data_IF_336908405730
#
_entry.id   IF_336908405730
#
_cell.length_a   1.000
_cell.length_b   1.000
_cell.length_c   1.000
_cell.angle_alpha   90.00
_cell.angle_beta   90.00
_cell.angle_gamma   90.00
#
_symmetry.space_group_name_H-M   'P 1'
#
loop_
_entity.id
_entity.type
_entity.pdbx_description
1 polymer ?
#
# COMPACT_ATOMS: atom_id res chain seq x y z
N UNK A 1 19.81 -47.07 -1.44
CA UNK A 1 21.29 -47.80 -0.34
C UNK A 1 22.19 -46.83 -0.29
N UNK A 2 21.93 -46.44 1.00
CA UNK A 2 23.79 -45.48 1.21
C UNK A 2 23.19 -45.70 2.98
N UNK A 3 23.61 -46.28 3.70
CA UNK A 3 23.98 -46.06 5.30
C UNK A 3 25.39 -45.91 5.43
N UNK A 4 25.50 -45.28 6.83
CA UNK A 4 26.45 -44.90 7.70
C UNK A 4 26.72 -44.17 8.48
N UNK A 5 26.37 -44.66 10.14
CA UNK A 5 26.34 -43.53 11.32
C UNK A 5 27.70 -43.31 11.70
N UNK A 6 27.28 -42.39 12.82
CA UNK A 6 28.53 -41.67 13.39
C UNK A 6 29.74 -41.70 13.93
N UNK A 7 31.21 -40.83 13.78
CA UNK A 7 32.12 -41.05 14.52
C UNK A 7 32.16 -40.18 15.72
N UNK A 8 32.48 -40.18 16.44
CA UNK A 8 32.57 -38.95 17.82
C UNK A 8 34.05 -39.15 17.84
N UNK A 9 34.88 -37.76 17.87
CA UNK A 9 35.72 -37.92 18.60
C UNK A 9 35.96 -36.86 19.69
N UNK A 10 36.73 -38.00 20.55
CA UNK A 10 36.86 -36.93 21.90
C UNK A 10 38.43 -36.38 21.87
N UNK A 11 38.49 -35.03 22.36
CA UNK A 11 39.97 -34.07 22.31
C UNK A 11 39.67 -33.84 23.58
N UNK A 12 40.22 -34.72 24.57
CA UNK A 12 40.09 -33.86 25.81
C UNK A 12 41.85 -33.19 25.88
N UNK A 13 42.06 -32.02 25.99
CA UNK A 13 43.61 -31.41 26.57
C UNK A 13 43.72 -31.05 27.71
N UNK A 14 44.54 -31.11 28.34
CA UNK A 14 44.75 -31.07 29.97
C UNK A 14 45.37 -29.44 29.93
N UNK A 15 44.65 -28.60 30.34
CA UNK A 15 45.58 -27.30 30.79
C UNK A 15 45.31 -26.97 32.60
N UNK A 16 46.58 -28.18 33.09
CA UNK A 16 47.25 -26.86 34.17
C UNK A 16 47.07 -25.41 34.47
N UNK A 17 46.81 -24.68 35.25
CA UNK A 17 46.77 -23.51 35.20
C UNK A 17 46.16 -22.99 36.79
N UNK A 18 47.36 -22.13 37.14
CA UNK A 18 47.35 -22.07 38.73
C UNK A 18 46.45 -20.74 39.55
N UNK A 19 46.33 -21.50 40.82
CA UNK A 19 45.35 -20.08 41.39
C UNK A 19 45.94 -19.07 41.08
N UNK A 20 44.79 -18.04 40.39
CA UNK A 20 45.09 -16.71 40.79
C UNK A 20 43.72 -16.25 41.11
N UNK A 21 43.71 -15.65 42.17
CA UNK A 21 42.18 -14.59 42.91
C UNK A 21 42.04 -13.36 42.10
N UNK A 22 41.27 -13.53 41.05
CA UNK A 22 40.97 -12.58 40.06
C UNK A 22 39.39 -12.50 40.52
N UNK A 23 38.36 -10.90 40.60
CA UNK A 23 37.00 -10.85 40.89
C UNK A 23 36.81 -11.39 39.41
N UNK A 24 35.58 -11.91 39.72
CA UNK A 24 34.39 -12.05 38.37
C UNK A 24 33.85 -10.87 38.36
N UNK A 25 34.15 -9.51 37.71
CA UNK A 25 33.66 -9.02 36.94
C UNK A 25 32.42 -9.50 35.88
N UNK A 26 31.13 -9.53 36.22
CA UNK A 26 30.36 -10.29 35.19
C UNK A 26 30.17 -8.79 34.03
N UNK A 27 30.28 -9.26 32.74
CA UNK A 27 30.15 -8.07 31.72
C UNK A 27 28.51 -7.48 31.89
N UNK A 28 28.76 -6.60 32.16
CA UNK A 28 27.03 -6.06 31.68
C UNK A 28 26.45 -6.29 31.03
N UNK A 29 24.90 -6.68 31.00
CA UNK A 29 24.71 -6.72 29.30
C UNK A 29 24.73 -5.30 28.85
N UNK A 30 24.83 -5.16 27.13
CA UNK A 30 25.15 -4.31 26.26
C UNK A 30 23.21 -3.38 27.25
N UNK A 31 23.78 -1.96 27.36
CA UNK A 31 22.25 -1.02 27.45
C UNK A 31 21.07 -1.33 26.44
N UNK A 32 19.79 -1.64 26.81
CA UNK A 32 18.81 -1.70 26.24
C UNK A 32 19.37 -0.97 24.42
N UNK A 33 18.98 -1.41 23.77
CA UNK A 33 18.86 -0.89 22.25
C UNK A 33 17.77 -0.01 22.42
N UNK A 34 17.87 1.48 22.73
CA UNK A 34 16.80 2.58 22.88
C UNK A 34 16.40 2.39 21.05
N UNK A 35 14.94 1.91 20.80
CA UNK A 35 14.57 1.59 19.47
C UNK A 35 14.29 3.31 19.60
N UNK A 36 15.07 4.17 19.59
CA UNK A 36 14.25 5.60 18.66
C UNK A 36 13.43 5.23 17.30
N UNK A 37 12.24 5.63 17.54
CA UNK A 37 11.48 5.43 16.46
C UNK A 37 12.16 6.25 15.55
N UNK A 38 12.20 5.77 14.34
CA UNK A 38 12.75 6.72 13.00
C UNK A 38 12.23 7.49 12.80
N UNK A 39 12.83 8.93 13.27
CA UNK A 39 12.46 10.21 12.81
C UNK A 39 11.39 10.05 11.58
N UNK A 40 10.12 10.50 11.63
CA UNK A 40 9.52 10.23 10.43
C UNK A 40 9.68 11.57 9.58
N UNK A 41 10.04 11.25 8.52
CA UNK A 41 10.69 12.46 7.31
C UNK A 41 9.83 13.54 7.30
N UNK A 42 9.94 14.29 7.14
CA UNK A 42 8.90 15.66 6.75
C UNK A 42 8.50 15.30 5.07
N UNK A 43 9.22 14.29 4.39
CA UNK A 43 8.78 14.34 3.00
C UNK A 43 8.34 12.62 2.74
N UNK A 44 7.57 12.52 1.97
CA UNK A 44 6.75 11.17 1.55
C UNK A 44 7.33 11.21 -0.12
N UNK A 45 7.08 10.15 -0.26
CA UNK A 45 6.89 9.50 -1.46
C UNK A 45 5.14 8.64 -1.53
N UNK A 46 4.37 9.38 -2.06
CA UNK A 46 2.94 8.94 -1.99
C UNK A 46 2.68 8.12 -2.85
N UNK A 47 2.29 6.78 -2.51
CA UNK A 47 2.16 5.57 -3.63
C UNK A 47 0.52 5.38 -3.16
N UNK A 48 -0.29 5.49 -4.49
CA UNK A 48 -1.48 5.06 -4.60
C UNK A 48 -1.94 3.55 -5.24
N UNK A 49 -2.83 3.15 -4.80
CA UNK A 49 -3.60 1.98 -5.27
C UNK A 49 -4.74 1.55 -5.26
N UNK A 50 -5.39 0.43 -6.14
CA UNK A 50 -6.18 0.56 -6.15
C UNK A 50 -7.03 -0.10 -6.96
N UNK A 51 -8.03 -1.50 -6.47
CA UNK A 51 -8.59 -1.96 -8.15
C UNK A 51 -10.09 -1.11 -8.42
N UNK A 52 -10.27 -1.57 -9.95
CA UNK A 52 -11.55 -1.30 -10.46
C UNK A 52 -11.77 -2.76 -11.15
N UNK A 53 -13.49 -2.26 -10.77
CA UNK A 53 -14.17 -3.21 -11.19
C UNK A 53 -15.22 -2.79 -12.26
N UNK A 54 -15.77 -3.72 -13.05
CA UNK A 54 -17.29 -3.93 -13.74
C UNK A 54 -18.18 -4.76 -12.73
N UNK A 55 -19.32 -3.99 -12.07
CA UNK A 55 -20.31 -3.92 -10.82
C UNK A 55 -21.23 -5.03 -11.64
N UNK A 56 -21.51 -6.34 -11.12
CA UNK A 56 -22.25 -7.44 -12.17
C UNK A 56 -23.89 -6.72 -12.34
N UNK A 57 -24.49 -7.07 -13.05
CA UNK A 57 -25.98 -6.74 -13.33
C UNK A 57 -26.89 -7.23 -12.28
N UNK A 58 -26.51 -7.64 -11.86
CA UNK A 58 -27.77 -8.30 -10.30
C UNK A 58 -27.87 -6.86 -9.11
N UNK A 59 -26.76 -6.28 -9.18
CA UNK A 59 -26.36 -5.27 -8.55
C UNK A 59 -26.67 -3.88 -9.07
N UNK A 60 -26.77 -3.70 -10.39
CA UNK A 60 -27.02 -2.84 -11.13
C UNK A 60 -27.48 -1.79 -10.12
N UNK A 61 -27.29 -0.53 -10.16
CA UNK A 61 -27.47 0.88 -9.29
C UNK A 61 -27.34 0.67 -8.04
N UNK A 62 -26.90 -0.60 -7.64
CA UNK A 62 -26.31 -0.47 -5.86
C UNK A 62 -25.12 -0.08 -5.55
N UNK A 63 -24.81 -0.15 -4.19
CA UNK A 63 -23.55 -0.11 -3.98
C UNK A 63 -22.79 -1.26 -3.83
N UNK A 64 -23.34 -2.56 -3.70
CA UNK A 64 -22.86 -3.63 -3.54
C UNK A 64 -21.51 -4.15 -4.58
N UNK A 65 -20.80 -4.94 -4.93
CA UNK A 65 -19.47 -5.34 -5.52
C UNK A 65 -20.06 -6.91 -5.79
N UNK A 66 -21.20 -7.10 -5.26
CA UNK A 66 -21.13 -8.75 -4.94
C UNK A 66 -21.11 -9.32 -6.47
N UNK A 67 -20.53 -9.99 -6.96
CA UNK A 67 -20.24 -10.78 -8.55
C UNK A 67 -19.75 -9.87 -9.50
N UNK A 68 -19.14 -8.81 -8.97
CA UNK A 68 -18.74 -7.79 -9.58
C UNK A 68 -16.88 -8.53 -10.47
N UNK A 69 -16.68 -8.38 -11.53
CA UNK A 69 -15.63 -9.00 -12.27
C UNK A 69 -14.55 -7.36 -11.98
N UNK A 70 -13.18 -8.29 -12.33
CA UNK A 70 -12.15 -7.13 -11.89
C UNK A 70 -12.13 -6.36 -13.52
N UNK A 71 -11.59 -5.00 -14.02
CA UNK A 71 -11.78 -4.24 -14.69
C UNK A 71 -10.60 -3.89 -15.34
N UNK A 72 -9.98 -5.13 -16.86
CA UNK A 72 -8.53 -4.52 -16.96
C UNK A 72 -8.26 -3.14 -17.82
N UNK A 73 -6.91 -2.74 -17.91
CA UNK A 73 -7.32 -1.40 -18.23
C UNK A 73 -7.93 -0.34 -18.34
N UNK A 74 -8.86 -0.31 -17.11
CA UNK A 74 -9.68 0.74 -16.84
C UNK A 74 -8.63 1.90 -16.46
N UNK A 75 -9.17 3.38 -16.71
CA UNK A 75 -8.27 4.68 -16.05
C UNK A 75 -9.08 5.15 -15.00
N UNK A 76 -7.98 5.67 -14.36
CA UNK A 76 -8.41 6.09 -12.71
C UNK A 76 -7.61 7.84 -12.82
N UNK A 77 -7.81 8.63 -12.63
CA UNK A 77 -7.59 9.77 -11.98
C UNK A 77 -7.13 9.96 -10.42
N UNK A 78 -5.50 10.32 -10.20
CA UNK A 78 -5.70 10.81 -8.72
C UNK A 78 -5.09 11.83 -8.63
N UNK A 79 -6.35 12.30 -8.25
CA UNK A 79 -5.67 14.23 -8.00
C UNK A 79 -5.35 14.48 -6.56
N UNK A 80 -4.41 15.10 -6.38
CA UNK A 80 -4.16 15.76 -5.21
C UNK A 80 -4.28 17.50 -4.76
N UNK A 81 -4.31 17.52 -3.34
CA UNK A 81 -4.88 18.92 -3.18
C UNK A 81 -3.49 19.90 -2.55
N UNK A 82 -2.95 21.22 -2.81
CA UNK A 82 -1.71 21.56 -1.86
C UNK A 82 -2.82 22.00 -0.75
N UNK A 83 -1.59 22.57 0.11
CA UNK A 83 -1.49 23.50 1.61
C UNK A 83 -3.33 24.61 1.44
N UNK A 84 -3.77 24.87 0.37
CA UNK A 84 -4.70 26.18 0.14
C UNK A 84 -5.50 25.41 -0.71
N UNK A 85 -5.85 23.97 -0.80
CA UNK A 85 -6.86 23.42 -1.16
C UNK A 85 -6.81 23.18 -2.79
N UNK A 86 -6.09 23.74 -3.58
CA UNK A 86 -5.88 23.69 -5.05
C UNK A 86 -5.38 22.65 -5.54
N UNK A 87 -5.20 22.34 -6.79
CA UNK A 87 -5.16 21.21 -7.24
C UNK A 87 -3.67 21.26 -7.71
N UNK A 88 -2.91 20.44 -6.62
CA UNK A 88 -1.24 20.05 -6.51
C UNK A 88 -0.86 19.53 -7.64
N UNK A 89 -1.42 18.08 -8.09
CA UNK A 89 -1.50 17.01 -9.34
C UNK A 89 -2.30 16.52 -9.68
N UNK A 90 -2.35 16.04 -10.64
CA UNK A 90 -3.07 14.74 -11.55
C UNK A 90 -2.82 14.41 -12.57
N UNK A 91 -2.83 12.81 -11.53
CA UNK A 91 -2.06 11.86 -12.53
C UNK A 91 -2.84 10.81 -13.27
N UNK A 92 -2.79 10.17 -14.33
CA UNK A 92 -3.75 9.22 -14.68
C UNK A 92 -2.91 7.70 -14.39
N UNK A 93 -3.88 6.87 -13.66
CA UNK A 93 -3.41 5.47 -14.00
C UNK A 93 -4.36 4.63 -14.47
N UNK A 94 -3.83 3.18 -15.28
CA UNK A 94 -4.34 2.73 -16.02
C UNK A 94 -3.97 1.39 -15.09
N UNK A 95 -5.51 0.49 -14.66
CA UNK A 95 -5.10 -0.62 -14.45
C UNK A 95 -4.81 -1.71 -15.04
N UNK A 96 -4.09 -3.06 -14.74
CA UNK A 96 -3.63 -3.76 -15.47
C UNK A 96 -4.37 -4.95 -15.19
N UNK A 97 -3.81 -6.46 -15.91
CA UNK A 97 -4.82 -7.04 -16.11
C UNK A 97 -5.54 -7.95 -15.25
N UNK A 98 -5.40 -7.44 -13.81
CA UNK A 98 -6.12 -8.20 -12.87
C UNK A 98 -7.28 -7.30 -12.17
N UNK A 99 -7.21 -6.04 -13.20
CA UNK A 99 -8.24 -4.95 -12.39
C UNK A 99 -7.29 -3.93 -11.08
N UNK A 100 -5.74 -3.89 -11.24
CA UNK A 100 -5.21 -3.32 -10.20
C UNK A 100 -4.42 -1.85 -10.89
N UNK A 101 -4.32 -0.65 -10.25
CA UNK A 101 -3.60 -0.03 -10.50
C UNK A 101 -2.52 0.56 -9.33
N UNK A 102 -1.35 0.73 -9.82
CA UNK A 102 -0.56 1.26 -8.22
C UNK A 102 -0.01 2.81 -9.52
N UNK A 103 0.27 3.86 -8.48
CA UNK A 103 0.60 4.78 -9.31
C UNK A 103 1.54 5.48 -8.44
N UNK A 104 2.83 6.12 -8.58
CA UNK A 104 3.47 6.82 -7.85
C UNK A 104 3.74 8.25 -7.60
N UNK A 105 3.09 9.35 -7.30
CA UNK A 105 3.70 10.73 -6.61
C UNK A 105 4.41 11.12 -6.27
N UNK A 106 5.41 12.24 -6.99
CA UNK A 106 6.52 12.81 -6.46
C UNK A 106 6.67 13.03 -5.17
N UNK A 107 8.19 12.81 -4.98
CA UNK A 107 8.70 12.98 -3.17
C UNK A 107 7.87 14.42 -2.69
N UNK A 108 7.53 15.12 -2.11
CA UNK A 108 6.74 16.26 -1.34
C UNK A 108 6.51 16.05 0.27
N UNK A 109 6.57 17.41 0.37
CA UNK A 109 6.80 17.42 1.50
C UNK A 109 5.55 17.44 2.43
N UNK A 110 5.09 16.32 3.28
CA UNK A 110 3.87 16.63 4.26
C UNK A 110 2.85 17.87 4.58
N UNK A 111 3.79 18.75 4.64
CA UNK A 111 3.00 20.29 4.85
C UNK A 111 2.53 20.59 3.69
N UNK A 112 3.03 20.55 2.23
CA UNK A 112 2.48 20.53 1.12
C UNK A 112 1.30 19.71 0.50
N UNK A 113 0.65 19.05 1.53
CA UNK A 113 -0.96 18.39 1.34
C UNK A 113 -1.90 19.74 2.13
N UNK A 114 -2.93 19.31 1.21
CA UNK A 114 -3.99 20.04 2.25
C UNK A 114 -4.33 19.26 3.98
N UNK A 115 -4.34 19.79 4.66
CA UNK A 115 -4.48 19.69 5.95
C UNK A 115 -2.79 19.22 6.59
N UNK A 116 -2.12 18.65 5.95
CA UNK A 116 -0.80 18.09 5.68
C UNK A 116 -1.02 16.42 6.21
N UNK A 117 -1.78 16.45 5.23
CA UNK A 117 -2.58 15.36 5.22
C UNK A 117 -2.59 13.90 4.21
N UNK A 118 -2.24 13.24 3.45
CA UNK A 118 -2.18 13.01 2.07
C UNK A 118 -3.71 11.98 1.86
N UNK A 119 -4.04 11.22 3.09
CA UNK A 119 -5.46 10.68 2.89
C UNK A 119 -6.58 11.94 2.50
N UNK A 120 -6.43 13.49 3.01
CA UNK A 120 -7.16 14.18 2.79
C UNK A 120 -7.13 15.10 1.99
N UNK A 121 -5.94 15.09 1.24
CA UNK A 121 -5.14 16.12 0.31
C UNK A 121 -5.58 14.70 -1.25
N UNK A 122 -6.05 13.89 -1.35
CA UNK A 122 -5.72 13.12 -2.50
C UNK A 122 -7.27 12.09 -2.47
N UNK A 123 -7.80 12.26 -3.92
CA UNK A 123 -8.77 11.34 -4.36
C UNK A 123 -8.71 10.81 -5.64
N UNK A 124 -9.33 9.57 -5.26
CA UNK A 124 -9.52 8.87 -7.01
C UNK A 124 -10.88 8.69 -6.92
N UNK A 125 -10.38 8.90 -9.09
CA UNK A 125 -11.59 9.43 -9.50
C UNK A 125 -11.70 8.45 -11.17
N UNK A 126 -12.97 7.68 -11.32
CA UNK A 126 -13.34 6.71 -12.42
C UNK A 126 -13.07 8.12 -14.02
N UNK A 127 -12.10 7.55 -14.59
CA UNK A 127 -12.03 8.28 -16.21
C UNK A 127 -12.43 7.58 -17.40
N UNK A 128 -12.00 6.28 -17.25
CA UNK A 128 -12.81 5.51 -18.39
C UNK A 128 -12.66 4.40 -17.88
N UNK A 129 -13.42 3.59 -19.21
CA UNK A 129 -12.91 2.03 -18.89
C UNK A 129 -12.92 1.56 -20.45
N UNK A 130 -12.31 0.46 -21.02
CA UNK A 130 -11.91 -0.02 -22.33
C UNK A 130 -13.28 -0.96 -22.60
N UNK A 131 -14.39 -1.33 -22.01
CA UNK A 131 -15.55 -2.13 -21.54
C UNK A 131 -16.43 -1.42 -22.18
N UNK A 132 -17.22 -1.20 -23.63
CA UNK A 132 -18.22 -0.15 -24.06
C UNK A 132 -19.46 -0.77 -22.96
N UNK A 133 -19.68 -2.07 -22.95
CA UNK A 133 -20.48 -2.60 -21.75
C UNK A 133 -20.36 -2.66 -20.65
N UNK A 134 -19.44 -2.30 -20.14
CA UNK A 134 -19.08 -1.25 -18.70
C UNK A 134 -18.23 -0.38 -18.49
N UNK A 135 -19.01 0.67 -19.08
CA UNK A 135 -18.56 2.12 -19.05
C UNK A 135 -19.38 3.54 -18.50
N UNK A 136 -20.43 2.68 -17.86
CA UNK A 136 -21.34 3.58 -17.26
C UNK A 136 -20.38 4.03 -15.54
N UNK A 137 -20.00 5.22 -14.72
CA UNK A 137 -19.17 5.23 -13.76
C UNK A 137 -20.27 5.00 -12.81
N UNK A 138 -20.04 4.19 -11.46
CA UNK A 138 -20.93 4.19 -10.44
C UNK A 138 -20.36 5.71 -9.17
N UNK A 139 -20.79 5.82 -8.21
CA UNK A 139 -20.45 6.09 -7.22
C UNK A 139 -19.93 5.83 -5.73
N UNK A 140 -19.61 4.28 -6.02
CA UNK A 140 -19.45 3.48 -5.32
C UNK A 140 -18.16 4.01 -4.55
N UNK A 141 -17.81 3.46 -3.07
CA UNK A 141 -16.69 4.72 -2.44
C UNK A 141 -16.34 5.99 -3.21
N UNK A 142 -17.47 6.97 -3.28
CA UNK A 142 -17.31 8.06 -3.84
C UNK A 142 -16.70 8.88 -5.12
N UNK A 143 -16.40 7.55 -5.83
CA UNK A 143 -15.25 7.23 -6.96
C UNK A 143 -15.79 7.97 -8.36
N UNK A 144 -17.23 8.92 -8.63
CA UNK A 144 -17.52 10.08 -9.49
C UNK A 144 -16.86 11.30 -9.29
N UNK A 145 -17.35 12.06 -8.52
CA UNK A 145 -17.57 13.31 -8.43
C UNK A 145 -16.81 13.84 -7.13
N UNK A 146 -16.80 13.20 -6.48
CA UNK A 146 -16.10 14.06 -5.23
C UNK A 146 -14.67 12.98 -5.21
N UNK A 147 -14.98 11.73 -5.54
CA UNK A 147 -12.98 10.92 -5.78
C UNK A 147 -13.21 10.37 -3.98
N UNK A 148 -12.68 8.53 -4.69
CA UNK A 148 -12.83 7.94 -3.43
C UNK A 148 -11.50 8.75 -2.45
N UNK A 149 -11.97 8.66 -1.16
CA UNK A 149 -10.38 9.30 -0.58
C UNK A 149 -9.53 8.11 -0.15
N UNK A 150 -8.30 8.86 0.27
CA UNK A 150 -7.20 7.62 0.15
C UNK A 150 -7.39 6.99 2.15
N UNK A 151 -6.58 5.59 2.32
CA UNK A 151 -6.45 5.11 3.79
C UNK A 151 -5.14 4.25 3.35
N UNK A 152 -4.31 4.71 4.76
CA UNK A 152 -3.58 4.33 5.18
C UNK A 152 -3.63 2.91 5.75
N UNK A 153 -2.67 1.71 4.88
CA UNK A 153 -3.03 0.05 5.02
C UNK A 153 -1.42 -0.56 5.77
N UNK A 154 -1.07 0.76 6.44
CA UNK A 154 0.46 0.56 7.09
C UNK A 154 1.90 0.00 6.27
N UNK A 155 1.39 0.01 4.72
CA UNK A 155 2.49 0.01 3.67
C UNK A 155 3.38 0.65 3.76
N UNK A 156 4.48 0.94 4.97
CA UNK A 156 5.46 1.93 4.74
C UNK A 156 6.76 1.08 4.89
N UNK A 157 7.77 1.93 4.34
CA UNK A 157 9.32 2.07 4.07
C UNK A 157 10.05 3.35 4.26
N UNK A 158 11.44 3.17 4.82
CA UNK A 158 11.94 4.42 5.13
C UNK A 158 13.70 3.69 4.16
N UNK A 159 13.91 4.52 3.76
CA UNK A 159 15.58 4.72 3.40
C UNK A 159 16.35 5.14 2.07
N UNK A 160 15.35 6.41 2.37
CA UNK A 160 16.24 7.60 0.84
C UNK A 160 16.12 8.89 1.45
N UNK A 161 15.33 9.59 2.90
CA UNK A 161 15.57 10.55 3.60
C UNK A 161 14.16 11.07 3.27
N UNK A 162 13.11 10.06 2.90
CA UNK A 162 11.51 10.48 2.91
C UNK A 162 10.98 9.01 3.15
N UNK A 163 10.23 9.06 3.43
CA UNK A 163 9.43 8.04 4.00
C UNK A 163 8.21 7.36 2.78
N UNK A 164 8.30 6.30 2.33
CA UNK A 164 7.82 5.42 1.47
C UNK A 164 5.97 5.38 1.58
N UNK A 165 5.09 5.22 1.13
CA UNK A 165 3.59 5.52 2.04
C UNK A 165 3.22 4.72 0.74
N UNK A 166 2.38 3.67 0.53
CA UNK A 166 1.40 3.30 -0.30
C UNK A 166 0.07 3.41 0.70
N UNK A 167 -0.86 4.55 0.30
CA UNK A 167 -2.24 4.30 0.29
C UNK A 167 -3.20 3.58 -0.56
N UNK A 168 -4.12 3.06 -0.42
CA UNK A 168 -5.26 2.37 -0.56
C UNK A 168 -6.44 3.58 -0.91
N UNK A 169 -6.87 3.58 -2.16
CA UNK A 169 -8.16 4.14 -2.97
C UNK A 169 -9.23 2.41 -2.36
N UNK A 170 -10.70 3.45 -2.10
CA UNK A 170 -11.96 1.81 -2.01
C UNK A 170 -11.80 1.48 -3.42
N UNK A 171 -12.59 0.70 -3.60
CA UNK A 171 -13.11 0.37 -5.07
C UNK A 171 -13.75 0.54 -5.48
N UNK A 172 -12.75 0.73 -6.80
CA UNK A 172 -14.25 1.90 -7.74
C UNK A 172 -14.33 0.80 -9.18
N UNK A 173 -15.77 1.13 -9.28
CA UNK A 173 -16.37 0.43 -10.40
C UNK A 173 -17.46 1.22 -11.15
N UNK A 174 -17.16 0.45 -12.79
CA UNK A 174 -18.48 0.97 -13.56
C UNK A 174 -19.41 0.40 -13.37
N UNK A 175 -20.68 0.29 -13.89
CA UNK A 175 -21.38 -0.20 -14.01
C UNK A 175 -21.49 -1.10 -15.98
N UNK A 176 -22.57 -2.10 -16.16
CA UNK A 176 -22.78 -2.67 -17.38
C UNK A 176 -23.72 -1.16 -17.95
N UNK A 177 -23.82 -0.89 -19.32
CA UNK A 177 -24.61 -0.11 -20.10
C UNK A 177 -26.14 -0.45 -20.07
N UNK A 178 -25.57 -1.88 -20.43
CA UNK A 178 -26.95 -2.81 -20.85
C UNK A 178 -26.88 -3.86 -19.79
N UNK A 179 -28.17 -4.19 -19.33
CA UNK A 179 -28.13 -5.58 -18.31
C UNK A 179 -29.12 -6.38 -19.17
N UNK A 180 -29.08 -7.97 -19.37
CA UNK A 180 -30.16 -8.78 -19.87
C UNK A 180 -31.60 -8.50 -19.03
N UNK A 181 -32.35 -8.81 -19.41
CA UNK A 181 -33.74 -9.08 -19.13
C UNK A 181 -33.61 -10.36 -18.20
N UNK A 182 -33.91 -10.66 -16.86
CA UNK A 182 -33.92 -11.68 -15.93
C UNK A 182 -35.50 -12.44 -16.59
N UNK A 183 -35.04 -13.43 -17.40
CA UNK A 183 -36.61 -14.09 -17.47
C UNK A 183 -36.65 -15.00 -16.32
#
# INVERSE_FOLDING_TARGET
>A
MAAFLPLAILVSLLAVGATANNGYTTPSPPPPQQYTPLAHSDKLLVRVEGMVYCQSCAYRNTHSLDGAVPLPKAEVSVTCHDAKNRIMECKRAIADESGYFLTELGVTKVSDFFMGDPRKACHVRLQASPDFKCNNPTNINYSSIEGAPLHDEDKRWTGQGYDNIVYAAGPLAFRPAICPLKH
#
